data_IF_613848753624
#
_entry.id   IF_613848753624
#
_cell.length_a   1.000
_cell.length_b   1.000
_cell.length_c   1.000
_cell.angle_alpha   90.00
_cell.angle_beta   90.00
_cell.angle_gamma   90.00
#
_symmetry.space_group_name_H-M   'P 1'
#
loop_
_entity.id
_entity.type
_entity.pdbx_description
1 polymer ?
#
# COMPACT_ATOMS: atom_id res chain seq x y z
N UNK A 1 -24.40 15.24 11.65
CA UNK A 1 -23.34 15.21 11.09
C UNK A 1 -22.32 13.89 11.38
N UNK A 2 -21.66 13.47 10.30
CA UNK A 2 -21.11 12.09 10.65
C UNK A 2 -19.54 12.41 11.32
N UNK A 3 -19.43 11.64 12.75
CA UNK A 3 -18.27 12.14 13.79
C UNK A 3 -17.24 11.03 12.63
N UNK A 4 -16.04 11.71 12.84
CA UNK A 4 -15.11 11.33 12.79
C UNK A 4 -14.05 10.66 10.97
N UNK A 5 -13.97 11.82 10.57
CA UNK A 5 -12.71 12.45 9.86
C UNK A 5 -11.75 12.71 11.12
N UNK A 6 -11.23 12.07 11.37
CA UNK A 6 -10.44 12.22 12.14
C UNK A 6 -9.02 12.91 11.24
N UNK A 7 -8.05 13.49 11.92
CA UNK A 7 -6.93 13.67 10.73
C UNK A 7 -5.67 12.76 11.14
N UNK A 8 -6.26 11.68 10.31
CA UNK A 8 -5.12 10.74 10.53
C UNK A 8 -4.05 10.99 9.68
N UNK A 9 -2.75 11.03 10.12
CA UNK A 9 -1.65 11.37 9.83
C UNK A 9 -1.14 10.35 9.24
N UNK A 10 -0.25 10.66 7.91
CA UNK A 10 0.19 9.62 6.90
C UNK A 10 1.56 9.03 8.23
N UNK A 11 1.48 7.84 8.27
CA UNK A 11 3.02 7.43 9.21
C UNK A 11 3.37 6.24 8.10
N UNK A 12 4.77 6.58 7.93
CA UNK A 12 5.85 6.12 7.29
C UNK A 12 6.00 4.68 7.62
N UNK A 13 6.33 3.59 6.82
CA UNK A 13 6.79 2.46 7.49
C UNK A 13 7.44 1.36 6.06
N UNK A 14 8.23 0.91 6.76
CA UNK A 14 9.42 -0.01 5.76
C UNK A 14 8.52 -1.17 4.95
N UNK A 15 8.38 -1.49 3.87
CA UNK A 15 8.01 -3.18 3.69
C UNK A 15 8.61 -3.47 2.74
N UNK A 16 8.64 -5.00 1.96
CA UNK A 16 9.47 -5.22 0.83
C UNK A 16 8.13 -5.17 -0.32
N UNK A 17 8.37 -4.53 -1.61
CA UNK A 17 7.71 -4.63 -2.79
C UNK A 17 7.14 -5.98 -3.26
N UNK A 18 5.95 -6.70 -2.91
CA UNK A 18 5.07 -7.78 -3.16
C UNK A 18 5.63 -7.91 -4.69
N UNK A 19 5.84 -7.04 -6.16
CA UNK A 19 6.04 -7.82 -7.06
C UNK A 19 7.92 -8.14 -7.19
N UNK A 20 8.46 -6.99 -6.89
CA UNK A 20 9.88 -7.22 -6.99
C UNK A 20 11.17 -7.48 -5.76
N UNK A 21 10.03 -7.34 -4.81
CA UNK A 21 10.89 -7.75 -3.52
C UNK A 21 11.93 -6.64 -2.41
N UNK A 22 11.91 -5.34 -3.56
CA UNK A 22 12.67 -4.05 -3.02
C UNK A 22 12.00 -3.60 -1.63
N UNK A 23 13.33 -2.78 -0.48
CA UNK A 23 12.81 -2.41 0.37
C UNK A 23 12.28 -1.52 -0.22
N UNK A 24 10.86 -1.00 0.40
CA UNK A 24 10.09 0.34 0.10
C UNK A 24 9.54 1.07 1.20
N UNK A 25 9.30 2.79 1.51
CA UNK A 25 8.86 2.87 2.11
C UNK A 25 7.37 3.11 1.59
N UNK A 26 5.99 2.93 2.73
CA UNK A 26 4.77 2.70 2.33
C UNK A 26 4.66 4.00 3.44
N UNK A 27 2.98 4.05 3.41
CA UNK A 27 2.65 5.60 3.88
C UNK A 27 1.17 4.80 4.36
N UNK A 28 0.89 4.91 5.77
CA UNK A 28 -0.28 4.25 6.69
C UNK A 28 -1.10 5.32 7.22
N UNK A 29 -2.79 5.27 6.81
CA UNK A 29 -3.46 6.10 7.53
C UNK A 29 -4.74 5.62 7.92
N UNK A 30 -4.62 5.38 9.18
CA UNK A 30 -6.04 3.96 9.57
C UNK A 30 -5.77 2.91 9.37
N UNK A 31 -6.74 2.46 8.98
CA UNK A 31 -6.62 1.15 8.14
C UNK A 31 -6.13 0.82 6.39
N UNK A 32 -5.88 1.76 5.91
CA UNK A 32 -5.24 2.10 4.58
C UNK A 32 -3.80 2.07 4.41
N UNK A 33 -2.97 1.23 3.41
CA UNK A 33 -1.39 1.59 3.35
C UNK A 33 -1.94 1.46 1.52
N UNK A 34 -0.33 2.77 1.47
CA UNK A 34 -0.20 2.60 -0.01
C UNK A 34 1.14 2.85 -0.20
N UNK A 35 1.95 2.54 -1.26
CA UNK A 35 3.11 3.04 -1.62
C UNK A 35 3.34 2.69 -3.07
N UNK A 36 4.10 3.48 -4.10
CA UNK A 36 4.81 3.03 -5.14
C UNK A 36 6.52 2.53 -5.24
N UNK A 37 6.30 1.55 -5.85
CA UNK A 37 7.88 0.98 -5.86
C UNK A 37 8.72 1.55 -6.74
N UNK A 38 9.82 2.58 -6.32
CA UNK A 38 10.40 3.23 -7.20
C UNK A 38 11.54 2.61 -7.99
N UNK A 39 11.47 1.05 -7.87
CA UNK A 39 12.69 -0.09 -8.73
C UNK A 39 11.22 -0.74 -10.09
N UNK A 40 10.54 -1.09 -9.46
CA UNK A 40 9.15 -1.99 -10.78
C UNK A 40 8.03 -1.29 -11.23
N UNK A 41 7.99 -0.11 -10.21
CA UNK A 41 7.19 1.12 -10.42
C UNK A 41 5.31 0.15 -10.19
N UNK A 42 5.50 -0.48 -9.28
CA UNK A 42 4.25 -1.33 -9.65
C UNK A 42 3.70 -0.27 -7.73
N UNK A 43 2.30 -0.27 -7.82
CA UNK A 43 1.72 0.95 -7.24
C UNK A 43 1.04 -0.47 -6.22
N UNK A 44 0.32 0.31 -4.88
CA UNK A 44 -0.22 -0.64 -3.80
C UNK A 44 -1.35 0.16 -3.10
N UNK A 45 -2.04 -0.74 -3.17
CA UNK A 45 -3.09 -0.11 -2.47
C UNK A 45 -3.75 -1.02 -1.17
N UNK A 46 -3.36 -0.99 -0.01
CA UNK A 46 -3.90 -2.12 1.08
C UNK A 46 -4.86 -1.73 2.19
N UNK A 47 -5.82 -2.09 2.40
CA UNK A 47 -7.28 -2.09 3.15
C UNK A 47 -7.70 -3.15 3.92
N UNK A 48 -7.77 -3.18 5.29
CA UNK A 48 -8.21 -3.96 5.98
C UNK A 48 -9.87 -4.24 6.17
N UNK A 49 -11.07 -4.53 5.41
CA UNK A 49 -12.50 -4.54 5.17
C UNK A 49 -13.22 -5.06 6.65
N UNK A 50 -12.33 -5.99 7.24
CA UNK A 50 -12.83 -7.01 8.52
C UNK A 50 -11.47 -7.66 8.95
N UNK A 51 -11.51 -7.86 10.20
CA UNK A 51 -10.20 -8.87 10.90
C UNK A 51 -10.02 -9.89 9.78
N UNK A 52 -11.32 -10.54 9.04
CA UNK A 52 -10.94 -11.71 8.44
C UNK A 52 -10.63 -11.32 6.94
N UNK A 53 -10.50 -10.26 6.46
CA UNK A 53 -10.03 -9.54 5.52
C UNK A 53 -9.67 -8.80 4.65
N UNK A 54 -8.14 -8.85 4.65
CA UNK A 54 -7.33 -7.75 4.11
C UNK A 54 -7.33 -8.15 2.73
N UNK A 55 -7.16 -7.06 1.85
CA UNK A 55 -7.43 -6.48 0.24
C UNK A 55 -6.48 -5.55 -0.05
N UNK A 56 -5.38 -6.60 -0.88
CA UNK A 56 -4.14 -5.61 -1.45
C UNK A 56 -4.19 -5.87 -2.80
N UNK A 57 -4.45 -4.37 -3.30
CA UNK A 57 -4.78 -4.44 -4.85
C UNK A 57 -3.85 -4.19 -5.17
N UNK A 58 -3.46 -4.27 -6.59
CA UNK A 58 -1.95 -4.32 -7.25
C UNK A 58 -1.96 -3.60 -8.37
N UNK A 59 -1.27 -2.82 -8.86
CA UNK A 59 -1.43 -2.16 -9.77
C UNK A 59 0.13 -2.26 -10.69
N UNK A 60 0.38 -2.89 -11.65
CA UNK A 60 1.70 -3.34 -12.03
C UNK A 60 1.70 -2.80 -13.71
N UNK A 61 2.82 -2.19 -13.77
CA UNK A 61 3.10 -1.51 -15.08
C UNK A 61 3.12 -2.63 -16.17
N UNK A 62 2.36 -2.81 -17.20
CA UNK A 62 2.55 -4.33 -18.24
C UNK A 62 3.92 -4.11 -18.55
N UNK A 63 5.16 -3.19 -18.65
CA UNK A 63 6.38 -2.70 -19.55
C UNK A 63 7.63 -3.48 -18.48
N UNK A 64 7.22 -3.53 -17.21
CA UNK A 64 7.71 -3.77 -16.39
C UNK A 64 7.58 -5.48 -15.14
N UNK A 65 8.02 -6.43 -16.46
CA UNK A 65 7.74 -7.45 -15.49
C UNK A 65 8.54 -8.15 -14.57
N UNK A 66 7.75 -8.95 -13.57
CA UNK A 66 8.82 -10.09 -12.76
C UNK A 66 10.02 -9.95 -12.77
N UNK A 67 10.74 -9.59 -12.01
CA UNK A 67 12.04 -10.86 -12.59
C UNK A 67 11.85 -11.67 -11.06
#
# INVERSE_FOLDING_TARGET
MNPECKNLEWIARQMYCPNCGTVITSYQQGNMTKFECPRCRTVSVRSYKSWRQDVILLTIPKDLVRI
#
